data_IF_967438235533
#
_entry.id   IF_967438235533
#
_cell.length_a   1.000
_cell.length_b   1.000
_cell.length_c   1.000
_cell.angle_alpha   90.00
_cell.angle_beta   90.00
_cell.angle_gamma   90.00
#
_symmetry.space_group_name_H-M   'P 1'
#
loop_
_entity.id
_entity.type
_entity.pdbx_description
1 polymer ?
#
# COMPACT_ATOMS: atom_id res chain seq x y z
N UNK A 1 -16.52 17.18 -1.08
CA UNK A 1 -16.56 16.06 -1.65
C UNK A 1 -16.97 14.83 -0.57
N UNK A 2 -17.83 14.35 -0.91
CA UNK A 2 -18.48 12.83 -0.14
C UNK A 2 -17.22 11.98 -0.46
N UNK A 3 -16.67 11.18 0.39
CA UNK A 3 -15.87 10.31 0.05
C UNK A 3 -17.14 8.98 0.13
N UNK A 4 -17.07 8.17 -0.87
CA UNK A 4 -17.92 6.86 -1.73
C UNK A 4 -17.51 5.65 -1.86
N UNK A 5 -15.83 5.78 -1.59
CA UNK A 5 -15.37 4.47 -1.80
C UNK A 5 -14.02 4.63 -0.20
N UNK A 6 -13.98 3.24 0.19
CA UNK A 6 -13.16 3.15 1.37
C UNK A 6 -12.30 1.66 0.96
N UNK A 7 -11.73 1.53 0.03
CA UNK A 7 -11.27 0.08 -0.31
C UNK A 7 -9.98 -0.38 0.80
N UNK A 8 -10.11 -1.05 1.39
CA UNK A 8 -9.83 -1.34 2.90
C UNK A 8 -8.97 -2.69 2.75
N UNK A 9 -7.41 -2.82 2.94
CA UNK A 9 -6.05 -3.58 2.82
C UNK A 9 -6.45 -4.91 3.80
N UNK A 10 -7.22 -3.82 4.96
CA UNK A 10 -7.80 -4.71 6.49
C UNK A 10 -6.66 -5.59 7.08
N UNK A 11 -7.38 -6.20 7.99
CA UNK A 11 -5.88 -7.06 8.94
C UNK A 11 -6.82 -7.88 9.75
N UNK A 12 -6.53 -9.34 9.07
CA UNK A 12 -7.77 -10.22 9.86
C UNK A 12 -6.68 -11.10 10.86
N UNK A 13 -7.19 -11.45 12.24
CA UNK A 13 -8.57 -10.86 12.62
C UNK A 13 -8.54 -8.92 12.95
N UNK A 14 -9.89 -8.42 12.69
CA UNK A 14 -9.63 -6.86 13.23
C UNK A 14 -10.17 -6.99 14.47
N UNK A 15 -9.58 -6.27 15.60
CA UNK A 15 -8.50 -5.00 15.28
C UNK A 15 -7.55 -5.82 15.62
N UNK A 16 -6.48 -6.06 14.45
CA UNK A 16 -5.23 -6.43 14.96
C UNK A 16 -4.20 -5.63 15.42
N UNK A 17 -4.22 -4.31 15.59
CA UNK A 17 -3.56 -2.95 16.19
C UNK A 17 -2.86 -2.75 14.96
N UNK A 18 -2.66 -2.82 13.78
CA UNK A 18 -2.17 -2.43 12.46
C UNK A 18 -3.80 -1.81 11.43
N UNK A 19 -3.25 -0.40 11.23
CA UNK A 19 -4.42 0.16 9.97
C UNK A 19 -3.78 0.31 8.74
N UNK A 20 -4.81 -0.49 7.74
CA UNK A 20 -4.89 -0.75 6.45
C UNK A 20 -3.78 -1.71 6.18
N UNK A 21 -2.77 -2.17 6.59
CA UNK A 21 -1.74 -3.40 6.14
C UNK A 21 -2.57 -5.06 6.05
N UNK A 22 -1.85 -4.86 5.01
CA UNK A 22 -2.05 -6.17 4.81
C UNK A 22 -0.83 -6.92 4.04
N UNK A 23 -1.06 -8.48 4.57
CA UNK A 23 0.60 -9.04 3.75
C UNK A 23 0.00 -9.40 3.28
N UNK A 24 1.45 -9.60 1.96
CA UNK A 24 1.22 -9.84 0.70
C UNK A 24 1.96 -11.19 0.48
N UNK A 25 1.91 -12.07 -0.18
CA UNK A 25 2.82 -13.20 -0.27
C UNK A 25 4.18 -12.62 -1.16
N UNK A 26 5.10 -13.50 -0.52
CA UNK A 26 6.29 -13.37 -0.81
C UNK A 26 6.81 -13.29 -2.32
N UNK A 27 6.66 -13.70 -3.71
CA UNK A 27 6.43 -13.73 -4.58
C UNK A 27 5.95 -12.47 -5.25
N UNK A 28 4.84 -11.56 -4.73
CA UNK A 28 4.31 -10.54 -5.16
C UNK A 28 5.20 -9.30 -5.04
N UNK A 29 6.61 -9.86 -4.79
CA UNK A 29 7.27 -8.34 -4.10
C UNK A 29 8.71 -8.79 -4.42
N UNK A 30 9.20 -8.17 -5.23
CA UNK A 30 10.98 -8.34 -5.77
C UNK A 30 11.43 -6.66 -4.87
N UNK A 31 12.36 -6.90 -3.53
CA UNK A 31 13.28 -5.79 -3.15
C UNK A 31 14.70 -6.36 -3.29
N UNK A 32 15.30 -5.37 -3.73
CA UNK A 32 16.75 -5.01 -3.21
C UNK A 32 17.26 -3.68 -2.50
N UNK A 33 17.02 -3.58 -1.56
CA UNK A 33 16.53 -2.68 -0.39
C UNK A 33 18.25 -1.58 -0.04
N UNK A 34 19.30 -2.77 -0.42
CA UNK A 34 20.73 -2.06 -0.80
C UNK A 34 20.67 -1.14 -1.67
N UNK A 35 20.53 -1.57 -3.13
CA UNK A 35 20.10 -0.50 -4.45
C UNK A 35 19.26 0.35 -4.78
N UNK A 36 18.44 0.16 -3.29
CA UNK A 36 17.23 1.23 -3.24
C UNK A 36 16.08 1.20 -4.37
N UNK A 37 16.03 -0.36 -4.56
CA UNK A 37 15.52 -0.73 -5.70
C UNK A 37 14.02 -1.66 -5.48
N UNK A 38 12.60 -1.45 -5.45
CA UNK A 38 12.00 -2.76 -5.58
C UNK A 38 10.58 -2.33 -6.56
N UNK A 39 10.12 -3.42 -6.61
CA UNK A 39 8.61 -3.68 -6.93
C UNK A 39 7.71 -4.47 -6.71
N UNK A 40 6.38 -4.43 -6.55
CA UNK A 40 5.44 -5.14 -5.77
C UNK A 40 4.63 -4.80 -7.19
N UNK A 41 3.98 -6.34 -7.50
CA UNK A 41 3.20 -6.85 -8.52
C UNK A 41 1.46 -7.64 -7.65
N UNK A 42 0.44 -6.84 -7.29
CA UNK A 42 -0.65 -7.37 -6.78
C UNK A 42 -1.44 -7.47 -7.42
N UNK A 43 -2.50 -8.41 -7.61
CA UNK A 43 -3.30 -8.69 -8.71
C UNK A 43 -4.84 -8.99 -7.91
N UNK A 44 -6.08 -8.45 -8.26
CA UNK A 44 -7.46 -9.11 -7.92
C UNK A 44 -6.98 -9.58 -6.40
N UNK A 45 -6.61 -8.25 -5.20
CA UNK A 45 -6.25 -8.56 -3.98
C UNK A 45 -7.71 -8.18 -3.47
N UNK A 46 -8.67 -9.30 -3.05
CA UNK A 46 -9.76 -8.88 -2.33
C UNK A 46 -9.86 -8.46 -1.01
N UNK A 47 -10.90 -7.13 -1.37
CA UNK A 47 -11.03 -6.25 -0.03
C UNK A 47 -12.61 -5.96 0.09
N UNK A 48 -12.37 -5.09 1.61
CA UNK A 48 -13.72 -4.59 1.51
C UNK A 48 -13.33 -3.33 1.25
N UNK A 49 -14.89 -3.06 0.41
CA UNK A 49 -15.38 -1.44 -0.01
C UNK A 49 -16.42 -1.29 1.32
N UNK A 50 -16.07 0.01 2.42
CA UNK A 50 -16.96 0.24 3.58
C UNK A 50 -17.39 1.54 3.21
N UNK A 51 -17.08 2.15 2.23
CA UNK A 51 -17.88 3.39 1.02
C UNK A 51 -17.09 4.80 2.29
N UNK A 52 -16.68 4.54 3.23
CA UNK A 52 -16.31 5.48 4.51
C UNK A 52 -15.25 5.24 5.27
N UNK A 53 -14.12 5.78 5.28
CA UNK A 53 -13.93 5.82 6.57
C UNK A 53 -14.30 5.80 7.63
N UNK A 54 -15.44 6.05 8.30
CA UNK A 54 -16.27 6.55 9.33
C UNK A 54 -16.93 5.23 9.61
N UNK A 55 -17.46 4.30 8.88
CA UNK A 55 -17.88 3.47 8.51
C UNK A 55 -16.71 1.97 8.68
N UNK A 56 -15.64 1.93 8.47
CA UNK A 56 -14.45 1.32 8.48
C UNK A 56 -14.03 1.29 9.22
N UNK A 57 -13.80 2.28 10.37
CA UNK A 57 -13.28 2.44 11.79
C UNK A 57 -14.32 1.60 12.84
N UNK A 58 -15.71 1.42 12.28
CA UNK A 58 -16.07 0.83 13.29
C UNK A 58 -16.60 -1.02 12.66
N UNK A 59 -15.66 -1.19 11.67
CA UNK A 59 -15.95 -2.44 11.09
C UNK A 59 -17.31 -2.51 10.82
N UNK A 60 -18.25 -1.74 10.22
CA UNK A 60 -19.62 -1.47 9.19
C UNK A 60 -19.61 -2.66 8.22
N UNK A 61 -20.91 -2.30 7.74
CA UNK A 61 -21.50 -3.50 5.88
C UNK A 61 -20.19 -2.80 4.98
N UNK A 62 -20.30 -3.92 4.68
CA UNK A 62 -18.89 -3.74 3.59
C UNK A 62 -19.40 -4.60 2.19
N UNK A 63 -19.06 -4.25 0.95
CA UNK A 63 -18.87 -4.58 -0.01
C UNK A 63 -18.11 -5.52 -0.22
N UNK A 64 -17.79 -6.39 -1.40
CA UNK A 64 -16.85 -7.09 -1.76
C UNK A 64 -16.10 -6.28 -3.30
N UNK A 65 -14.74 -5.84 -3.17
CA UNK A 65 -14.16 -5.33 -4.55
C UNK A 65 -12.96 -6.31 -4.43
N UNK A 66 -12.10 -5.84 -5.38
CA UNK A 66 -11.07 -6.35 -6.02
C UNK A 66 -9.93 -5.17 -6.37
N UNK A 67 -8.75 -4.86 -5.75
CA UNK A 67 -7.82 -3.82 -6.27
C UNK A 67 -6.47 -4.70 -6.72
N UNK A 68 -5.93 -4.16 -8.06
CA UNK A 68 -4.43 -4.52 -8.25
C UNK A 68 -3.46 -3.40 -8.14
N UNK A 69 -2.41 -3.80 -8.08
CA UNK A 69 -1.11 -2.76 -7.65
C UNK A 69 -0.11 -3.23 -8.73
N UNK A 70 0.59 -2.01 -9.20
CA UNK A 70 1.62 -2.26 -10.03
C UNK A 70 2.89 -1.16 -8.69
N UNK A 71 3.88 -1.44 -8.28
CA UNK A 71 4.30 -0.81 -7.69
C UNK A 71 5.75 -0.55 -7.75
N UNK A 72 6.07 0.73 -8.27
CA UNK A 72 7.74 0.56 -8.59
C UNK A 72 9.00 1.55 -7.89
N UNK A 73 9.75 1.06 -6.69
CA UNK A 73 10.42 1.96 -5.52
C UNK A 73 12.04 2.08 -7.01
N UNK A 74 12.29 3.18 -6.98
CA UNK A 74 13.85 3.60 -7.36
C UNK A 74 14.14 4.54 -7.39
N UNK A 75 15.87 5.08 -7.85
CA UNK A 75 16.45 6.38 -7.53
C UNK A 75 16.65 6.44 -5.98
N UNK A 76 17.43 5.93 -5.52
CA UNK A 76 17.92 5.96 -3.69
C UNK A 76 18.54 7.58 -4.24
N UNK A 77 17.67 8.55 -3.38
CA UNK A 77 18.45 9.68 -3.16
C UNK A 77 19.28 10.22 -1.43
N UNK A 78 18.81 8.97 -0.65
CA UNK A 78 19.93 9.28 0.73
C UNK A 78 19.42 8.72 1.42
N UNK A 79 20.50 8.07 2.78
CA UNK A 79 20.21 7.41 3.71
C UNK A 79 18.82 8.13 4.51
N UNK A 80 18.63 6.90 5.08
CA UNK A 80 16.94 7.25 5.96
C UNK A 80 16.96 6.36 7.21
N UNK A 81 16.77 6.72 8.35
CA UNK A 81 16.54 6.31 9.63
C UNK A 81 15.83 7.11 10.40
N UNK A 82 14.58 6.51 10.68
CA UNK A 82 13.15 7.23 11.45
C UNK A 82 13.59 7.01 13.08
N UNK A 83 13.72 7.89 13.82
CA UNK A 83 13.73 7.98 15.24
C UNK A 83 12.76 6.80 15.77
N UNK A 84 13.04 6.09 16.38
CA UNK A 84 12.33 4.92 17.01
C UNK A 84 12.70 4.51 17.88
N UNK A 85 12.08 4.07 19.02
CA UNK A 85 12.39 3.07 20.20
C UNK A 85 12.22 1.38 20.10
N UNK A 86 11.18 1.45 19.02
CA UNK A 86 10.53 0.03 19.24
C UNK A 86 11.21 -0.68 18.30
N UNK A 87 12.13 -0.51 16.92
CA UNK A 87 12.60 -1.31 16.15
C UNK A 87 13.74 -0.03 15.61
N UNK A 88 14.64 -0.92 14.96
CA UNK A 88 15.37 -0.30 13.95
C UNK A 88 15.34 -0.49 12.65
N UNK A 89 15.45 0.65 11.87
CA UNK A 89 15.45 0.92 9.86
C UNK A 89 16.66 1.25 9.86
N UNK A 90 17.04 0.92 8.71
CA UNK A 90 18.03 1.27 8.23
C UNK A 90 17.53 1.04 6.47
N UNK A 91 18.00 2.27 6.21
CA UNK A 91 17.32 2.30 4.53
C UNK A 91 18.02 3.55 3.75
N UNK A 92 16.69 3.77 2.80
CA UNK A 92 17.38 5.40 1.81
C UNK A 92 16.05 5.77 1.48
N UNK A 93 15.97 7.27 1.02
CA UNK A 93 15.02 7.67 0.75
C UNK A 93 15.01 7.17 -0.74
N UNK A 94 13.99 7.21 -1.17
CA UNK A 94 13.68 6.95 -2.99
C UNK A 94 12.39 7.68 -3.41
N UNK A 95 12.67 7.28 -4.74
CA UNK A 95 11.10 7.82 -5.82
C UNK A 95 10.14 6.58 -6.14
N UNK A 96 8.74 6.52 -5.96
CA UNK A 96 8.53 5.71 -6.09
C UNK A 96 7.10 6.13 -7.05
N UNK A 97 6.34 4.91 -7.81
CA UNK A 97 5.51 4.95 -9.15
C UNK A 97 4.55 3.91 -8.49
N UNK A 98 3.43 4.07 -8.93
CA UNK A 98 1.93 3.39 -9.16
C UNK A 98 1.14 3.46 -9.96
N UNK A 99 0.89 2.25 -10.35
CA UNK A 99 -0.44 2.39 -11.12
C UNK A 99 -1.22 0.90 -10.91
N UNK A 100 -2.32 1.60 -10.53
CA UNK A 100 -3.49 0.90 -9.41
C UNK A 100 -5.07 0.57 -10.09
N UNK A 101 -6.17 0.09 -10.02
CA UNK A 101 -7.28 -0.01 -10.25
C UNK A 101 -8.40 -0.81 -9.17
N UNK A 102 -8.86 -0.67 -9.08
CA UNK A 102 -10.28 -1.11 -8.16
C UNK A 102 -11.58 -1.44 -9.07
N UNK A 103 -11.92 -2.76 -8.48
CA UNK A 103 -13.81 -2.71 -9.16
C UNK A 103 -14.09 -3.31 -7.98
N UNK A 104 -16.10 -3.13 -8.20
CA UNK A 104 -16.55 -3.78 -7.19
C UNK A 104 -18.25 -3.72 -8.49
N UNK A 105 -18.76 -4.41 -7.42
CA UNK A 105 -20.20 -4.56 -8.42
C UNK A 105 -20.86 -3.08 -8.54
N UNK A 106 -20.96 -2.66 -10.38
CA UNK A 106 -21.61 -1.05 -10.74
C UNK A 106 -20.15 -0.54 -10.66
N UNK A 107 -19.34 -0.33 -10.24
CA UNK A 107 -18.02 0.30 -10.19
C UNK A 107 -16.90 -0.27 -10.35
N UNK A 108 -15.95 0.69 -11.88
CA UNK A 108 -14.76 0.23 -12.07
C UNK A 108 -13.90 1.70 -11.46
N UNK A 109 -12.57 1.27 -11.58
CA UNK A 109 -11.63 2.66 -11.38
C UNK A 109 -10.35 2.22 -11.82
N UNK A 110 -9.79 2.79 -12.69
CA UNK A 110 -8.03 2.44 -13.18
C UNK A 110 -7.68 3.70 -12.85
N UNK A 111 -6.29 4.19 -12.33
CA UNK A 111 -5.20 5.32 -12.36
C UNK A 111 -4.77 5.73 -13.30
N UNK A 112 -4.36 6.65 -13.61
CA UNK A 112 -3.45 6.95 -14.63
C UNK A 112 -1.82 6.33 -14.66
N UNK A 113 -1.84 6.08 -15.82
CA UNK A 113 -0.24 5.53 -16.19
C UNK A 113 0.99 5.89 -14.96
N UNK A 114 1.99 4.82 -14.61
CA UNK A 114 2.78 4.63 -13.44
C UNK A 114 3.46 6.33 -13.31
N UNK A 115 3.85 6.56 -14.81
CA UNK A 115 4.82 7.58 -15.49
C UNK A 115 4.21 9.17 -15.10
N UNK A 116 2.88 9.01 -14.48
CA UNK A 116 2.71 10.55 -13.90
C UNK A 116 2.39 10.40 -12.77
N UNK A 117 2.71 9.84 -11.59
CA UNK A 117 2.75 9.28 -10.78
C UNK A 117 3.33 10.62 -10.01
N UNK A 118 2.89 11.43 -8.99
CA UNK A 118 3.52 11.90 -7.94
C UNK A 118 4.02 11.50 -6.85
N UNK A 119 5.21 11.30 -6.78
CA UNK A 119 6.14 11.05 -5.39
C UNK A 119 6.20 11.93 -4.16
N UNK A 120 5.28 11.91 -2.89
CA UNK A 120 5.43 13.28 -1.73
C UNK A 120 6.62 12.41 -0.86
N UNK A 121 6.49 11.07 -0.64
CA UNK A 121 7.67 10.27 -0.13
C UNK A 121 7.24 8.83 -0.53
N UNK A 122 9.06 8.57 -0.26
CA UNK A 122 8.66 6.36 -0.13
C UNK A 122 10.30 6.71 0.26
N UNK A 123 10.44 5.60 1.41
CA UNK A 123 11.44 4.44 1.95
C UNK A 123 11.32 3.21 1.42
N UNK A 124 12.81 2.35 1.39
CA UNK A 124 13.20 1.57 1.21
C UNK A 124 14.36 0.87 1.97
N UNK A 125 14.06 0.18 2.60
CA UNK A 125 14.86 -0.34 3.45
C UNK A 125 14.14 -1.72 4.28
N UNK A 126 15.61 -1.83 5.90
CA UNK A 126 15.37 -3.33 6.45
C UNK A 126 15.33 -2.98 7.66
N UNK A 127 13.66 -3.45 8.33
CA UNK A 127 13.52 -3.12 9.76
C UNK A 127 14.26 -4.58 10.16
N UNK A 128 14.69 -4.24 11.81
CA UNK A 128 14.47 -5.52 12.63
C UNK A 128 14.30 -5.20 14.19
N UNK A 129 13.84 -5.64 14.76
CA UNK A 129 13.30 -5.71 16.47
C UNK A 129 14.41 -5.82 17.13
#
# INVERSE_FOLDING_TARGET
>A
MDQIHDFNLDINPFPGGLFWTRRFPEETVSADPGSGIASMTAKDVKLPDYGNIGNALQDGASVAAEASFAVRWTGATGPFTPPSSLFVFTGHTTGATVEWSATEAGFAFKSDPANTSTNNFAVLGHESN
#
